data_IF_484400817586
#
_entry.id   IF_484400817586
#
_cell.length_a   1.000
_cell.length_b   1.000
_cell.length_c   1.000
_cell.angle_alpha   90.00
_cell.angle_beta   90.00
_cell.angle_gamma   90.00
#
_symmetry.space_group_name_H-M   'P 1'
#
loop_
_entity.id
_entity.type
_entity.pdbx_description
1 polymer ?
#
# COMPACT_ATOMS: atom_id res chain seq x y z
N UNK A 1 30.69 -89.28 73.90
CA UNK A 1 30.55 -88.03 74.81
C UNK A 1 31.38 -87.12 74.79
N UNK A 2 30.66 -85.87 75.78
CA UNK A 2 29.50 -85.44 75.56
C UNK A 2 29.22 -83.94 74.75
N UNK A 3 28.19 -83.97 74.27
CA UNK A 3 27.84 -82.50 73.21
C UNK A 3 27.75 -81.31 74.39
N UNK A 4 28.58 -80.03 73.54
CA UNK A 4 28.03 -78.83 73.93
C UNK A 4 27.54 -77.87 72.94
N UNK A 5 26.47 -77.43 73.74
CA UNK A 5 25.48 -76.86 73.10
C UNK A 5 25.92 -74.90 72.95
N UNK A 6 25.88 -74.39 71.73
CA UNK A 6 26.19 -73.12 71.61
C UNK A 6 25.34 -72.38 71.97
N UNK A 7 25.28 -72.00 72.47
CA UNK A 7 23.70 -70.44 72.92
C UNK A 7 24.05 -69.35 71.86
N UNK A 8 23.29 -69.46 71.22
CA UNK A 8 23.43 -68.36 70.14
C UNK A 8 22.30 -66.91 70.98
N UNK A 9 22.84 -65.59 70.66
CA UNK A 9 22.47 -64.24 71.46
C UNK A 9 21.38 -63.34 70.09
N UNK A 10 20.21 -63.06 70.65
CA UNK A 10 19.34 -62.43 70.15
C UNK A 10 19.51 -61.07 69.94
N UNK A 11 20.00 -60.84 68.16
CA UNK A 11 19.66 -59.48 68.11
C UNK A 11 18.79 -58.17 68.18
N UNK A 12 18.82 -57.40 69.36
CA UNK A 12 17.96 -56.82 69.33
C UNK A 12 17.93 -55.51 67.64
N UNK A 13 16.86 -55.81 67.00
CA UNK A 13 16.38 -55.02 65.60
C UNK A 13 16.21 -53.20 66.61
N UNK A 14 16.47 -52.55 66.43
CA UNK A 14 16.04 -51.06 66.51
C UNK A 14 15.21 -50.31 65.27
N UNK A 15 14.30 -50.63 65.58
CA UNK A 15 13.21 -50.12 64.41
C UNK A 15 13.34 -48.88 64.69
N UNK A 16 13.95 -47.85 63.83
CA UNK A 16 14.05 -46.47 63.73
C UNK A 16 12.77 -45.98 63.52
N UNK A 17 11.98 -45.38 64.36
CA UNK A 17 10.91 -44.33 63.34
C UNK A 17 11.51 -43.20 62.48
N UNK A 18 10.92 -43.58 61.30
CA UNK A 18 11.12 -42.33 60.36
C UNK A 18 10.49 -41.51 60.88
N UNK A 19 10.94 -40.23 61.58
CA UNK A 19 10.01 -39.35 61.75
C UNK A 19 9.04 -38.06 60.39
N UNK A 20 8.33 -38.43 60.07
CA UNK A 20 7.67 -37.72 59.06
C UNK A 20 7.45 -36.26 59.46
N UNK A 21 8.51 -35.29 58.81
CA UNK A 21 8.49 -34.08 58.68
C UNK A 21 7.11 -33.93 58.14
N UNK A 22 6.50 -32.40 59.02
CA UNK A 22 5.15 -31.71 58.53
C UNK A 22 5.76 -30.90 57.53
N UNK A 23 4.46 -31.20 56.21
CA UNK A 23 4.58 -30.44 55.30
C UNK A 23 4.17 -29.01 55.69
N UNK A 24 5.30 -28.34 55.61
CA UNK A 24 4.73 -26.96 56.06
C UNK A 24 3.87 -26.30 54.92
N UNK A 25 2.67 -26.51 55.38
CA UNK A 25 1.41 -25.28 54.58
C UNK A 25 2.00 -23.87 54.27
N UNK A 26 2.00 -23.69 52.87
CA UNK A 26 2.18 -22.31 52.09
C UNK A 26 1.38 -21.25 52.98
N UNK A 27 1.45 -20.47 53.80
CA UNK A 27 1.06 -19.26 54.18
C UNK A 27 0.29 -18.76 53.33
N UNK A 28 -0.98 -18.02 53.81
CA UNK A 28 -1.94 -17.84 53.09
C UNK A 28 -1.57 -16.69 52.27
N UNK A 29 -0.81 -15.81 52.87
CA UNK A 29 0.15 -14.82 52.19
C UNK A 29 1.05 -15.58 50.72
N UNK A 30 1.80 -16.75 51.34
CA UNK A 30 2.43 -17.03 49.81
C UNK A 30 1.52 -17.74 48.75
N UNK A 31 0.29 -18.28 49.22
CA UNK A 31 -0.72 -18.66 48.45
C UNK A 31 -1.16 -17.97 47.39
N UNK A 32 -2.09 -16.39 48.20
CA UNK A 32 -2.47 -15.17 47.24
C UNK A 32 -1.14 -14.68 46.28
N UNK A 33 0.09 -14.66 46.75
CA UNK A 33 1.39 -14.15 45.91
C UNK A 33 1.88 -15.50 44.48
N UNK A 34 1.44 -16.27 44.75
CA UNK A 34 1.37 -17.61 43.91
C UNK A 34 -0.06 -17.31 42.68
N UNK A 35 -0.93 -17.50 43.51
CA UNK A 35 -2.18 -17.24 42.69
C UNK A 35 -2.16 -15.63 41.61
N UNK A 36 -1.70 -14.58 42.55
CA UNK A 36 -1.61 -13.09 41.53
C UNK A 36 -0.48 -13.54 40.58
N UNK A 37 0.64 -14.36 40.64
CA UNK A 37 1.72 -14.37 39.39
C UNK A 37 1.28 -15.27 38.73
N UNK A 38 0.48 -16.24 38.84
CA UNK A 38 -0.11 -17.29 38.10
C UNK A 38 -1.50 -16.44 36.91
N UNK A 39 -2.27 -15.72 37.43
CA UNK A 39 -3.29 -14.53 36.90
C UNK A 39 -2.40 -13.46 36.16
N UNK A 40 -1.16 -13.19 36.26
CA UNK A 40 -0.56 -12.05 35.93
C UNK A 40 0.36 -12.91 34.83
N UNK A 41 0.85 -13.91 34.80
CA UNK A 41 1.52 -15.17 33.65
C UNK A 41 0.03 -15.29 32.94
N UNK A 42 -1.10 -15.50 33.38
CA UNK A 42 -1.87 -15.90 31.82
C UNK A 42 -2.58 -14.50 31.61
N UNK A 43 -2.65 -13.53 32.16
CA UNK A 43 -2.85 -12.22 31.70
C UNK A 43 -1.81 -11.82 30.27
N UNK A 44 -0.74 -12.28 30.93
CA UNK A 44 0.66 -11.80 29.95
C UNK A 44 0.51 -12.89 28.81
N UNK A 45 0.17 -13.91 29.35
CA UNK A 45 0.15 -15.08 27.60
C UNK A 45 -0.99 -14.31 26.80
N UNK A 46 -2.17 -14.82 27.62
CA UNK A 46 -3.31 -14.04 26.59
C UNK A 46 -3.18 -12.96 26.06
N UNK A 47 -2.62 -11.80 26.54
CA UNK A 47 -2.23 -10.53 25.85
C UNK A 47 -1.23 -10.38 24.63
N UNK A 48 -0.26 -12.01 24.91
CA UNK A 48 1.03 -12.20 24.00
C UNK A 48 0.19 -12.91 22.79
N UNK A 49 -0.44 -14.27 23.09
CA UNK A 49 -1.52 -14.65 22.36
C UNK A 49 -2.43 -13.91 21.49
N UNK A 50 -3.02 -13.08 21.77
CA UNK A 50 -4.26 -11.83 21.21
C UNK A 50 -3.22 -11.39 20.42
N UNK A 51 -1.86 -10.75 20.87
CA UNK A 51 -1.47 -9.82 20.17
C UNK A 51 -0.31 -10.35 18.91
N UNK A 52 0.02 -11.75 18.89
CA UNK A 52 0.12 -12.74 17.96
C UNK A 52 -0.91 -13.13 16.84
N UNK A 53 -1.48 -13.11 17.31
CA UNK A 53 -3.34 -13.79 16.72
C UNK A 53 -3.85 -12.21 15.83
N UNK A 54 -3.83 -10.85 15.88
CA UNK A 54 -3.81 -10.02 15.87
C UNK A 54 -2.52 -9.38 14.53
N UNK A 55 -1.25 -9.80 14.80
CA UNK A 55 -0.16 -9.88 14.04
C UNK A 55 -0.32 -10.58 13.16
N UNK A 56 -0.17 -11.89 13.03
CA UNK A 56 -0.31 -12.48 12.05
C UNK A 56 -1.67 -12.38 11.33
N UNK A 57 -2.63 -12.46 11.92
CA UNK A 57 -4.22 -12.16 11.24
C UNK A 57 -3.68 -10.62 9.93
N UNK A 58 -2.26 -9.54 10.82
CA UNK A 58 -2.63 -8.25 9.62
C UNK A 58 -1.60 -8.63 8.42
N UNK A 59 -0.73 -9.80 8.37
CA UNK A 59 -0.19 -10.41 7.30
C UNK A 59 -0.79 -10.66 6.14
N UNK A 60 -2.56 -11.12 6.28
CA UNK A 60 -3.35 -11.80 5.48
C UNK A 60 -3.78 -10.56 4.08
N UNK A 61 -3.38 -9.99 4.04
CA UNK A 61 -3.40 -8.66 2.95
C UNK A 61 -3.05 -9.60 1.27
N UNK A 62 -3.54 -9.78 0.71
CA UNK A 62 -3.24 -10.29 -0.72
C UNK A 62 -1.81 -9.65 -1.23
N UNK A 63 -0.86 -10.79 -1.25
CA UNK A 63 0.25 -10.55 -1.48
C UNK A 63 0.71 -11.01 -2.88
N UNK A 64 2.07 -10.54 -3.42
CA UNK A 64 2.66 -10.19 -5.18
C UNK A 64 3.95 -10.69 -4.71
N UNK A 65 4.23 -11.35 -5.77
CA UNK A 65 6.19 -11.64 -5.59
C UNK A 65 6.47 -10.88 -7.11
N UNK A 66 5.63 -9.91 -7.57
CA UNK A 66 5.84 -9.20 -9.03
C UNK A 66 6.91 -8.48 -8.88
N UNK A 67 6.87 -7.76 -7.49
CA UNK A 67 8.86 -7.03 -7.67
C UNK A 67 9.73 -7.67 -7.42
N UNK A 68 10.30 -9.50 -7.54
CA UNK A 68 11.10 -9.68 -7.45
C UNK A 68 12.26 -9.53 -6.71
N UNK A 69 12.95 -10.25 -6.14
CA UNK A 69 13.93 -10.78 -5.12
C UNK A 69 14.81 -9.92 -5.53
N UNK A 70 15.13 -9.83 -6.72
CA UNK A 70 16.32 -9.31 -7.57
C UNK A 70 16.06 -7.86 -7.64
N UNK A 71 15.12 -7.49 -7.47
CA UNK A 71 15.11 -5.77 -7.66
C UNK A 71 15.91 -5.38 -6.80
N UNK A 72 16.04 -3.94 -7.66
CA UNK A 72 17.15 -2.91 -7.20
C UNK A 72 15.88 -2.34 -5.87
N UNK A 73 16.76 -2.13 -4.64
CA UNK A 73 16.13 -1.62 -3.63
C UNK A 73 17.28 -0.08 -3.60
N UNK A 74 16.11 0.91 -2.86
CA UNK A 74 17.23 2.21 -2.19
C UNK A 74 18.29 1.41 -1.17
N UNK A 75 19.68 2.51 -1.36
CA UNK A 75 20.69 2.19 -0.35
C UNK A 75 21.10 3.04 0.90
N UNK A 76 20.19 4.21 0.77
CA UNK A 76 20.00 5.73 1.83
C UNK A 76 19.47 5.29 2.66
N UNK A 77 18.52 4.27 2.80
CA UNK A 77 17.45 3.76 4.02
C UNK A 77 16.62 4.69 3.83
N UNK A 78 16.43 5.11 2.51
CA UNK A 78 14.69 5.78 2.47
C UNK A 78 14.06 4.50 1.62
N UNK A 79 12.57 4.63 1.51
CA UNK A 79 11.64 4.12 0.95
C UNK A 79 10.54 4.22 -0.57
N UNK A 80 11.16 3.96 -1.74
CA UNK A 80 9.67 3.98 -2.81
C UNK A 80 9.26 3.12 -2.79
N UNK A 81 7.76 3.78 -2.64
CA UNK A 81 6.86 3.48 -2.94
C UNK A 81 6.20 3.30 -3.95
N UNK A 82 5.44 2.03 -5.00
CA UNK A 82 4.50 2.35 -5.82
C UNK A 82 2.89 2.67 -5.58
N UNK A 83 2.18 3.32 -5.75
CA UNK A 83 0.78 3.27 -5.61
C UNK A 83 0.15 3.18 -6.91
N UNK A 84 -0.49 2.15 -7.19
CA UNK A 84 -1.35 1.89 -8.45
C UNK A 84 -2.59 1.46 -8.12
N UNK A 85 -3.36 2.44 -9.10
CA UNK A 85 -4.82 2.59 -8.86
C UNK A 85 -5.25 2.07 -10.75
N UNK A 86 -6.10 0.60 -11.08
CA UNK A 86 -6.86 0.13 -11.82
C UNK A 86 -7.78 0.38 -12.17
N UNK A 87 -8.23 0.47 -13.58
CA UNK A 87 -9.69 0.61 -13.97
C UNK A 87 -10.25 -0.85 -14.27
N UNK A 88 -10.28 -1.81 -13.40
CA UNK A 88 -10.79 -2.85 -13.79
C UNK A 88 -11.96 -2.95 -12.83
N UNK A 89 -13.24 -3.66 -13.62
CA UNK A 89 -14.27 -4.00 -13.20
C UNK A 89 -14.73 -5.47 -12.67
N UNK A 90 -13.37 -5.85 -12.39
CA UNK A 90 -13.32 -6.99 -11.84
C UNK A 90 -12.69 -7.57 -10.14
N UNK A 91 -12.87 -8.61 -10.24
CA UNK A 91 -12.38 -8.90 -8.31
C UNK A 91 -10.91 -9.19 -8.43
N UNK A 92 -10.67 -9.60 -7.41
CA UNK A 92 -9.30 -9.90 -7.11
C UNK A 92 -8.87 -11.20 -8.25
N UNK A 93 -10.37 -12.33 -8.15
CA UNK A 93 -10.39 -13.51 -8.93
C UNK A 93 -10.29 -13.87 -10.21
N UNK A 94 -10.87 -12.35 -10.80
CA UNK A 94 -11.15 -12.16 -11.91
C UNK A 94 -12.54 -12.33 -12.16
N UNK A 95 -13.54 -11.91 -11.37
CA UNK A 95 -14.55 -12.61 -11.43
C UNK A 95 -15.41 -11.31 -11.59
N UNK A 96 -16.24 -10.89 -12.30
CA UNK A 96 -17.16 -9.96 -12.46
C UNK A 96 -17.94 -9.23 -11.53
N UNK A 97 -17.80 -7.86 -10.98
CA UNK A 97 -18.33 -6.98 -10.22
C UNK A 97 -19.69 -6.97 -10.28
N UNK A 98 -20.56 -7.29 -9.39
CA UNK A 98 -22.12 -7.37 -9.62
C UNK A 98 -22.86 -5.93 -10.11
N UNK A 99 -23.98 -6.13 -10.77
CA UNK A 99 -24.26 -5.30 -11.74
C UNK A 99 -24.41 -3.49 -10.67
N UNK A 100 -25.18 -3.75 -9.32
CA UNK A 100 -25.51 -2.98 -8.69
C UNK A 100 -24.39 -2.46 -8.13
N UNK A 101 -23.21 -2.67 -8.04
CA UNK A 101 -22.14 -2.21 -7.55
C UNK A 101 -21.64 -1.13 -9.05
N UNK A 102 -21.39 -2.27 -9.96
CA UNK A 102 -21.03 -1.22 -11.46
C UNK A 102 -21.39 -0.29 -11.51
N UNK A 103 -23.10 -0.07 -11.20
CA UNK A 103 -24.11 0.91 -11.13
C UNK A 103 -23.70 2.19 -10.08
N UNK A 104 -23.48 1.48 -8.79
CA UNK A 104 -22.76 2.56 -7.81
C UNK A 104 -21.49 3.29 -8.12
N UNK A 105 -20.45 2.63 -8.97
CA UNK A 105 -18.96 3.21 -9.34
C UNK A 105 -19.48 4.24 -10.43
N UNK A 106 -20.77 4.20 -11.43
CA UNK A 106 -20.75 4.71 -12.47
C UNK A 106 -19.73 4.15 -12.95
N UNK A 107 -19.34 3.12 -13.35
CA UNK A 107 -18.37 1.95 -13.85
C UNK A 107 -18.58 1.70 -15.10
N UNK A 108 -20.07 1.83 -15.90
CA UNK A 108 -20.47 1.04 -16.92
C UNK A 108 -20.37 -0.03 -17.01
N UNK A 109 -20.72 -1.33 -18.27
CA UNK A 109 -20.51 -2.82 -17.75
C UNK A 109 -19.31 -3.13 -17.87
N UNK A 110 -19.36 -4.66 -17.22
CA UNK A 110 -17.89 -4.92 -17.44
C UNK A 110 -17.26 -5.38 -18.43
N UNK A 111 -18.16 -5.19 -19.77
CA UNK A 111 -17.17 -5.11 -20.58
C UNK A 111 -16.61 -4.45 -21.28
N UNK A 112 -16.61 -3.16 -20.50
CA UNK A 112 -15.98 -1.59 -20.99
C UNK A 112 -14.81 -1.74 -19.67
N UNK A 113 -13.71 -1.47 -19.57
CA UNK A 113 -12.75 -0.94 -19.19
C UNK A 113 -11.35 -2.71 -19.46
N UNK A 114 -10.52 -2.04 -19.33
CA UNK A 114 -9.26 -3.06 -19.19
C UNK A 114 -8.29 -2.99 -17.65
N UNK A 115 -7.12 -3.37 -17.76
CA UNK A 115 -6.28 -3.48 -16.48
C UNK A 115 -5.19 -2.17 -16.69
N UNK A 116 -5.87 -0.83 -17.26
CA UNK A 116 -4.82 0.21 -17.48
C UNK A 116 -5.00 0.64 -15.79
N UNK A 117 -3.52 1.20 -15.75
CA UNK A 117 -2.93 1.71 -14.18
C UNK A 117 -3.29 3.21 -14.40
N UNK A 118 -4.75 3.62 -14.28
CA UNK A 118 -4.76 4.64 -14.66
C UNK A 118 -4.68 6.17 -13.28
N UNK A 119 -4.20 5.58 -12.09
CA UNK A 119 -3.35 6.23 -10.98
C UNK A 119 -2.02 5.28 -10.84
N UNK A 120 -1.12 6.63 -10.82
CA UNK A 120 0.56 5.97 -10.22
C UNK A 120 0.83 7.40 -10.19
N UNK A 121 1.40 6.61 -8.97
CA UNK A 121 1.93 7.76 -7.42
C UNK A 121 3.40 6.64 -6.87
N UNK A 122 4.81 7.44 -7.23
CA UNK A 122 5.93 7.19 -6.38
C UNK A 122 5.48 8.27 -5.33
N UNK A 123 5.32 6.80 -4.08
CA UNK A 123 6.02 8.00 -2.72
C UNK A 123 7.16 7.41 -2.14
N UNK A 124 7.74 8.60 -2.13
CA UNK A 124 9.55 8.57 -1.82
C UNK A 124 9.23 9.01 0.08
N UNK A 125 9.98 8.82 0.75
CA UNK A 125 9.80 8.34 2.47
C UNK A 125 11.35 7.89 2.29
N UNK A 126 11.91 9.84 2.50
CA UNK A 126 13.04 9.80 3.38
C UNK A 126 13.36 8.83 4.95
N UNK A 127 14.83 8.22 4.91
CA UNK A 127 15.39 7.64 6.47
C UNK A 127 14.95 8.90 7.34
N UNK A 128 15.63 9.97 7.18
CA UNK A 128 15.24 10.80 8.64
C UNK A 128 14.35 11.68 8.83
N UNK A 129 13.11 11.07 8.54
CA UNK A 129 11.92 11.41 9.05
C UNK A 129 11.41 12.27 8.42
N UNK A 130 12.30 13.17 7.79
CA UNK A 130 11.73 14.34 6.56
C UNK A 130 10.53 14.36 5.75
N UNK A 131 10.17 15.18 5.19
CA UNK A 131 8.81 15.29 4.58
C UNK A 131 9.06 14.09 3.44
N UNK A 132 8.15 13.61 3.07
CA UNK A 132 7.86 12.36 1.75
C UNK A 132 7.31 13.21 0.94
N UNK A 133 8.13 12.51 0.06
CA UNK A 133 7.38 13.29 -1.56
C UNK A 133 6.17 12.14 -2.21
N UNK A 134 5.80 12.65 -2.85
CA UNK A 134 4.29 12.25 -3.81
C UNK A 134 4.80 12.37 -5.35
N UNK A 135 5.23 11.59 -6.10
CA UNK A 135 5.42 11.90 -7.88
C UNK A 135 3.91 11.56 -8.31
N UNK A 136 3.44 12.36 -8.92
CA UNK A 136 2.06 11.57 -9.51
C UNK A 136 2.88 11.42 -11.32
N UNK A 137 2.37 10.53 -12.13
CA UNK A 137 3.06 10.19 -13.06
C UNK A 137 1.51 10.46 -13.90
N UNK A 138 1.82 11.01 -14.84
CA UNK A 138 0.47 11.10 -15.47
C UNK A 138 0.29 9.46 -16.72
N UNK A 139 -0.58 9.30 -16.55
CA UNK A 139 -1.33 7.90 -17.01
C UNK A 139 -1.09 7.65 -18.61
N UNK A 140 -1.19 9.41 -19.37
CA UNK A 140 -1.06 9.14 -20.70
C UNK A 140 0.44 9.74 -21.52
N UNK A 141 1.41 9.63 -20.31
CA UNK A 141 2.45 9.38 -20.74
C UNK A 141 3.38 8.46 -21.69
N UNK A 142 3.58 9.22 -22.73
CA UNK A 142 4.03 8.10 -24.02
C UNK A 142 5.91 7.56 -23.33
N UNK A 143 5.41 6.69 -23.31
CA UNK A 143 7.01 5.27 -22.64
C UNK A 143 7.58 4.39 -23.18
N UNK A 144 8.86 4.05 -23.60
CA UNK A 144 8.70 2.43 -23.88
C UNK A 144 8.70 1.60 -22.45
N UNK A 145 7.79 0.33 -22.99
CA UNK A 145 6.99 -0.18 -22.28
C UNK A 145 8.06 -1.75 -22.39
N UNK A 146 8.63 -2.29 -21.58
CA UNK A 146 9.35 -3.08 -21.98
C UNK A 146 8.45 -4.74 -22.62
N UNK A 147 9.04 -5.01 -23.96
CA UNK A 147 8.39 -5.99 -24.46
C UNK A 147 7.20 -6.31 -25.37
N UNK A 148 7.16 -4.54 -25.54
CA UNK A 148 5.78 -3.84 -26.44
C UNK A 148 5.92 -2.48 -27.14
N UNK A 149 7.03 -1.91 -26.84
CA UNK A 149 7.57 -0.55 -27.79
C UNK A 149 6.98 0.06 -26.96
N UNK A 150 6.55 1.80 -27.51
CA UNK A 150 5.96 3.09 -27.10
C UNK A 150 4.33 2.80 -27.05
N UNK A 151 4.07 3.00 -25.69
CA UNK A 151 2.78 3.30 -25.41
C UNK A 151 2.41 3.92 -24.71
N UNK A 152 1.52 4.88 -23.91
CA UNK A 152 1.04 4.66 -22.76
C UNK A 152 1.37 4.18 -21.90
N UNK A 153 1.82 5.02 -20.40
CA UNK A 153 2.69 4.45 -19.08
C UNK A 153 1.70 3.41 -18.57
N UNK A 154 0.27 3.98 -18.32
CA UNK A 154 -0.72 2.94 -18.15
C UNK A 154 -1.34 1.49 -18.51
N UNK A 155 -1.20 1.67 -19.74
CA UNK A 155 -1.18 0.22 -20.62
C UNK A 155 -0.43 -1.13 -20.43
N UNK A 156 0.96 -0.44 -19.91
CA UNK A 156 2.20 -1.36 -19.25
C UNK A 156 1.08 -3.06 -18.73
N UNK A 157 0.47 -2.55 -17.80
CA UNK A 157 -0.09 -3.71 -17.15
C UNK A 157 -1.07 -4.53 -18.03
N UNK A 158 -1.93 -3.77 -18.75
CA UNK A 158 -2.89 -4.70 -19.21
C UNK A 158 -2.23 -5.75 -20.63
N UNK A 159 -1.45 -4.78 -21.62
CA UNK A 159 -0.61 -5.29 -22.44
C UNK A 159 0.60 -6.23 -21.72
N UNK A 160 1.01 -6.54 -20.82
CA UNK A 160 1.73 -7.94 -20.45
C UNK A 160 0.62 -8.88 -19.81
N UNK A 161 -0.45 -8.44 -18.94
CA UNK A 161 -1.43 -9.34 -18.52
C UNK A 161 -1.99 -10.22 -19.86
N UNK A 162 -2.49 -9.68 -20.87
CA UNK A 162 -2.68 -10.18 -21.91
C UNK A 162 -1.90 -10.70 -22.61
N UNK A 163 -0.47 -10.54 -22.90
CA UNK A 163 0.27 -11.45 -23.69
C UNK A 163 0.73 -12.38 -22.55
N UNK A 164 0.88 -12.83 -21.12
CA UNK A 164 0.95 -13.89 -20.30
C UNK A 164 -0.45 -15.02 -20.81
N UNK A 165 -1.45 -14.12 -20.40
CA UNK A 165 -2.71 -15.18 -20.89
C UNK A 165 -2.45 -15.92 -21.81
N UNK A 166 -2.36 -14.72 -23.12
CA UNK A 166 -2.23 -15.47 -24.26
C UNK A 166 -1.19 -16.65 -24.27
N UNK A 167 0.13 -16.54 -23.82
CA UNK A 167 0.79 -18.13 -23.77
C UNK A 167 0.10 -18.82 -22.80
N UNK A 168 -0.10 -18.52 -21.90
CA UNK A 168 -0.69 -19.82 -20.99
C UNK A 168 -1.76 -20.67 -21.46
N UNK A 169 -2.68 -19.90 -22.05
CA UNK A 169 -3.55 -20.88 -22.91
C UNK A 169 -3.37 -21.54 -24.40
N UNK A 170 -2.00 -20.78 -24.70
CA UNK A 170 -1.15 -21.98 -25.74
C UNK A 170 -1.00 -23.14 -25.33
N UNK A 171 -0.48 -22.83 -23.56
CA UNK A 171 0.37 -24.04 -23.36
C UNK A 171 -0.61 -24.97 -22.52
N UNK A 172 -2.12 -24.63 -23.15
CA UNK A 172 -3.02 -25.38 -22.53
C UNK A 172 -3.84 -25.61 -21.40
N UNK A 173 -3.29 -23.95 -20.52
CA UNK A 173 -4.18 -23.73 -19.50
C UNK A 173 -5.25 -23.05 -19.64
N UNK A 174 -6.51 -24.12 -18.62
CA UNK A 174 -7.88 -23.29 -19.59
C UNK A 174 -8.79 -22.91 -17.69
N UNK A 175 -7.91 -23.06 -16.98
CA UNK A 175 -8.51 -22.67 -15.60
C UNK A 175 -8.51 -20.69 -15.55
N UNK A 176 -9.81 -20.63 -15.37
CA UNK A 176 -9.63 -19.12 -15.37
C UNK A 176 -9.16 -18.05 -14.74
N UNK A 177 -9.20 -18.78 -13.15
CA UNK A 177 -8.66 -18.13 -11.68
C UNK A 177 -6.91 -18.52 -12.03
N UNK A 178 -6.54 -19.37 -12.60
CA UNK A 178 -4.58 -19.55 -13.11
C UNK A 178 -4.71 -18.35 -13.81
N UNK A 179 -5.49 -18.10 -14.93
CA UNK A 179 -5.02 -17.27 -16.19
C UNK A 179 -5.01 -15.65 -16.09
N UNK A 180 -6.24 -15.30 -14.47
CA UNK A 180 -6.04 -13.83 -14.47
C UNK A 180 -5.08 -14.08 -13.20
N UNK A 181 -4.66 -14.75 -12.38
CA UNK A 181 -3.51 -14.85 -11.54
C UNK A 181 -2.46 -14.36 -11.85
N UNK A 182 -1.66 -15.65 -12.63
CA UNK A 182 -0.43 -15.36 -13.35
C UNK A 182 -0.53 -14.34 -14.45
N UNK A 183 -1.77 -13.42 -15.06
CA UNK A 183 -1.78 -12.67 -15.82
C UNK A 183 -1.98 -11.18 -15.19
N UNK A 184 -2.26 -11.22 -13.74
CA UNK A 184 -1.87 -10.08 -13.00
C UNK A 184 -0.75 -9.94 -12.52
N UNK A 185 0.03 -11.06 -12.27
CA UNK A 185 1.48 -11.17 -11.66
C UNK A 185 2.54 -10.78 -12.63
N UNK A 186 2.27 -10.88 -14.20
CA UNK A 186 2.81 -10.43 -15.37
C UNK A 186 2.25 -8.67 -15.69
N UNK A 187 1.34 -8.77 -15.43
CA UNK A 187 0.78 -6.89 -15.17
C UNK A 187 1.42 -6.30 -14.30
N UNK A 188 1.34 -6.32 -12.81
CA UNK A 188 2.57 -6.12 -11.91
C UNK A 188 3.85 -5.58 -12.48
N UNK A 189 4.30 -7.27 -13.14
CA UNK A 189 5.65 -7.13 -12.62
C UNK A 189 6.07 -6.03 -14.33
N UNK A 190 5.41 -6.24 -15.08
CA UNK A 190 5.43 -4.93 -16.09
C UNK A 190 5.68 -3.73 -16.04
N UNK A 191 4.54 -3.08 -14.99
CA UNK A 191 3.84 -1.72 -14.60
C UNK A 191 5.11 -1.61 -13.57
N UNK A 192 5.51 -2.30 -12.64
CA UNK A 192 6.65 -1.72 -11.83
C UNK A 192 7.89 -1.74 -12.50
N UNK A 193 8.33 -2.29 -13.45
CA UNK A 193 9.16 -2.37 -14.39
C UNK A 193 9.49 -1.27 -15.35
N UNK A 194 8.51 -0.78 -16.00
CA UNK A 194 7.82 0.46 -16.49
C UNK A 194 8.33 1.90 -15.90
N UNK A 195 7.82 1.71 -14.55
CA UNK A 195 7.72 2.79 -13.89
C UNK A 195 9.29 3.17 -13.45
N UNK A 196 10.05 2.16 -13.16
CA UNK A 196 11.44 2.27 -12.65
C UNK A 196 12.26 2.55 -13.66
N UNK A 197 12.44 2.10 -14.80
CA UNK A 197 12.81 2.46 -16.21
C UNK A 197 12.90 3.65 -16.53
N UNK A 198 11.27 4.07 -16.42
CA UNK A 198 10.80 5.46 -16.76
C UNK A 198 11.48 6.56 -15.49
N UNK A 199 11.40 6.64 -14.50
CA UNK A 199 11.91 7.22 -13.20
C UNK A 199 13.49 7.18 -13.42
N UNK A 200 14.05 6.14 -13.13
CA UNK A 200 15.19 6.06 -12.87
C UNK A 200 15.46 5.73 -11.59
N UNK A 201 14.42 5.62 -10.90
CA UNK A 201 14.77 5.04 -9.42
C UNK A 201 14.37 3.60 -8.77
N UNK A 202 14.56 2.79 -7.47
CA UNK A 202 14.72 2.03 -7.10
C UNK A 202 12.77 1.60 -7.19
N UNK A 203 12.20 0.85 -7.16
CA UNK A 203 11.03 0.56 -6.28
C UNK A 203 11.34 -0.27 -5.35
N UNK A 204 11.06 0.00 -3.85
CA UNK A 204 11.21 -0.93 -2.84
C UNK A 204 10.27 -1.70 -2.42
N UNK A 205 8.58 -0.92 -2.82
CA UNK A 205 7.89 -1.48 -2.54
C UNK A 205 5.85 -1.14 -3.50
N UNK A 206 5.12 -1.96 -3.43
CA UNK A 206 3.91 -1.32 -4.29
C UNK A 206 2.55 -1.65 -3.47
N UNK A 207 1.56 -0.93 -3.93
CA UNK A 207 0.08 -1.00 -3.56
C UNK A 207 -0.29 -1.15 -4.65
N UNK A 208 -1.63 -2.04 -4.78
CA UNK A 208 -2.44 -1.95 -5.99
C UNK A 208 -4.05 -2.18 -5.17
N UNK A 209 -4.61 -1.05 -5.96
CA UNK A 209 -6.20 -1.01 -5.46
C UNK A 209 -7.21 -0.78 -6.83
N UNK A 210 -8.22 -1.71 -6.60
CA UNK A 210 -9.44 -1.87 -7.74
C UNK A 210 -10.01 -0.74 -7.55
N UNK A 211 -10.65 -0.39 -8.30
CA UNK A 211 -11.60 0.54 -8.58
C UNK A 211 -12.76 0.32 -6.97
N UNK A 212 -13.48 -0.67 -6.97
CA UNK A 212 -14.54 -1.52 -6.13
C UNK A 212 -13.73 -1.57 -4.77
N UNK A 213 -11.91 -1.91 -4.61
CA UNK A 213 -11.38 -1.15 -3.47
C UNK A 213 -10.67 -0.09 -2.98
N UNK A 214 -11.09 0.84 -3.83
CA UNK A 214 -11.17 2.17 -3.62
C UNK A 214 -12.64 2.90 -2.81
N UNK A 215 -13.19 2.22 -3.47
CA UNK A 215 -15.32 2.78 -3.04
C UNK A 215 -14.95 2.19 -1.58
N UNK A 216 -14.71 1.20 -1.41
CA UNK A 216 -14.74 -0.01 0.10
C UNK A 216 -13.64 0.53 1.40
N UNK A 217 -12.64 1.29 0.69
CA UNK A 217 -11.45 2.00 1.53
C UNK A 217 -12.15 3.27 2.04
N UNK A 218 -12.60 4.27 1.27
CA UNK A 218 -13.12 5.19 1.60
C UNK A 218 -14.06 5.07 2.62
N UNK A 219 -15.22 4.49 2.14
CA UNK A 219 -16.25 4.37 3.15
C UNK A 219 -16.04 3.48 4.39
N UNK A 220 -15.14 2.27 4.82
CA UNK A 220 -14.67 2.25 5.69
C UNK A 220 -13.90 3.33 6.66
N UNK A 221 -13.28 4.47 6.04
CA UNK A 221 -12.86 5.44 6.75
C UNK A 221 -14.47 6.08 7.49
N UNK A 222 -15.58 5.83 7.25
CA UNK A 222 -16.47 6.86 7.47
C UNK A 222 -16.52 8.28 6.25
N UNK A 223 -15.96 7.89 5.59
CA UNK A 223 -16.04 8.87 4.44
C UNK A 223 -14.38 9.68 4.29
N UNK A 224 -14.52 10.47 3.44
CA UNK A 224 -13.16 11.21 3.65
C UNK A 224 -13.42 12.88 2.92
N UNK A 225 -13.02 13.80 4.06
CA UNK A 225 -13.65 15.30 3.50
C UNK A 225 -12.40 15.90 2.57
N UNK A 226 -13.48 16.45 1.62
CA UNK A 226 -12.68 17.13 1.02
C UNK A 226 -12.54 18.34 0.38
N UNK A 227 -12.14 19.56 -0.37
CA UNK A 227 -12.55 20.75 -0.18
C UNK A 227 -12.12 20.89 -1.87
N UNK A 228 -13.65 21.36 -2.72
CA UNK A 228 -13.58 22.05 -4.14
C UNK A 228 -13.13 23.86 -3.78
N UNK A 229 -12.50 24.49 -4.72
CA UNK A 229 -13.05 26.30 -4.99
C UNK A 229 -14.01 26.18 -5.56
N UNK A 230 -14.43 25.42 -6.24
CA UNK A 230 -15.92 25.91 -7.43
C UNK A 230 -16.79 24.30 -7.06
N UNK A 231 -17.95 24.60 -7.68
CA UNK A 231 -19.41 23.74 -7.52
C UNK A 231 -18.92 23.08 -8.72
N UNK A 232 -18.91 21.58 -8.80
CA UNK A 232 -18.81 20.54 -9.75
C UNK A 232 -19.65 19.62 -10.42
N UNK A 233 -20.23 19.82 -11.82
CA UNK A 233 -21.65 18.54 -12.00
C UNK A 233 -20.85 17.72 -13.47
N UNK A 234 -20.23 16.22 -13.36
CA UNK A 234 -20.32 15.45 -14.39
C UNK A 234 -20.58 14.29 -14.13
N UNK A 235 -21.65 14.20 -15.31
CA UNK A 235 -22.69 12.89 -15.51
C UNK A 235 -22.00 11.76 -15.83
N UNK A 236 -20.68 11.93 -16.22
CA UNK A 236 -19.63 10.85 -16.65
C UNK A 236 -18.89 10.04 -15.36
N UNK A 237 -18.69 11.13 -14.46
CA UNK A 237 -18.39 10.51 -13.58
C UNK A 237 -19.18 10.36 -12.12
N UNK A 238 -19.93 11.07 -12.53
CA UNK A 238 -20.99 10.98 -11.34
C UNK A 238 -21.05 11.87 -10.30
N UNK A 239 -19.89 12.90 -10.32
CA UNK A 239 -19.56 14.08 -9.77
C UNK A 239 -20.70 14.79 -9.47
N UNK A 240 -21.49 15.56 -8.47
CA UNK A 240 -22.59 16.59 -8.30
C UNK A 240 -22.07 17.04 -7.24
N UNK A 241 -20.93 17.97 -6.72
CA UNK A 241 -20.49 18.38 -5.77
C UNK A 241 -20.26 20.37 -5.49
N UNK A 242 -21.22 20.45 -4.01
CA UNK A 242 -20.77 22.02 -4.41
C UNK A 242 -19.34 22.71 -3.70
N UNK A 243 -19.08 23.91 -3.93
CA UNK A 243 -17.93 24.81 -3.36
C UNK A 243 -17.70 24.16 -2.15
N UNK A 244 -16.82 24.54 -1.16
CA UNK A 244 -16.38 24.22 0.13
C UNK A 244 -15.48 22.79 0.46
N UNK A 245 -15.98 22.79 1.63
CA UNK A 245 -15.51 21.14 2.05
C UNK A 245 -16.72 20.74 2.23
N UNK A 246 -16.54 19.51 1.96
CA UNK A 246 -17.59 18.33 2.57
C UNK A 246 -16.92 16.69 2.58
N UNK A 247 -17.66 16.38 3.52
CA UNK A 247 -17.34 14.52 3.06
C UNK A 247 -18.08 14.22 2.63
N UNK A 248 -17.04 12.99 1.74
CA UNK A 248 -16.97 12.48 0.30
C UNK A 248 -17.83 10.81 0.83
N UNK A 249 -18.66 9.75 1.04
CA UNK A 249 -18.80 8.80 1.21
C UNK A 249 -18.04 7.95 -0.44
N UNK A 250 -17.80 6.55 0.01
CA UNK A 250 -16.55 5.74 -1.39
C UNK A 250 -17.34 6.10 -2.77
N UNK A 251 -19.08 6.23 -2.67
CA UNK A 251 -19.30 6.40 -4.19
C UNK A 251 -18.94 7.59 -4.48
N UNK A 252 -19.00 8.77 -3.75
CA UNK A 252 -18.79 10.16 -4.05
C UNK A 252 -16.90 10.52 -4.16
N UNK A 253 -16.66 9.45 -3.23
CA UNK A 253 -14.69 9.74 -2.86
C UNK A 253 -14.25 9.28 -4.81
N UNK A 254 -15.40 8.28 -5.35
CA UNK A 254 -14.80 8.13 -6.67
C UNK A 254 -15.03 8.70 -7.61
N UNK A 255 -16.42 9.49 -7.65
CA UNK A 255 -16.75 9.97 -8.43
C UNK A 255 -15.53 11.12 -8.59
N UNK A 256 -15.36 11.98 -7.51
CA UNK A 256 -14.39 12.83 -7.25
C UNK A 256 -12.78 12.63 -7.90
N UNK A 257 -12.28 11.62 -7.54
CA UNK A 257 -11.07 11.17 -8.20
C UNK A 257 -11.02 11.05 -9.62
N UNK A 258 -11.94 10.21 -10.58
CA UNK A 258 -12.32 10.58 -11.56
C UNK A 258 -12.71 11.26 -12.43
N UNK A 259 -13.50 12.43 -12.36
CA UNK A 259 -13.54 13.80 -12.68
C UNK A 259 -12.97 14.02 -13.54
N UNK A 260 -12.94 14.68 -14.91
CA UNK A 260 -12.00 14.76 -16.41
C UNK A 260 -12.93 16.42 -16.79
N UNK A 261 -13.90 15.68 -17.36
CA UNK A 261 -14.75 16.77 -17.63
C UNK A 261 -14.87 18.10 -16.70
N UNK A 262 -15.29 19.49 -17.31
CA UNK A 262 -15.51 20.17 -16.74
C UNK A 262 -14.46 20.54 -16.02
N UNK A 263 -13.33 20.34 -16.32
CA UNK A 263 -11.87 20.84 -15.60
C UNK A 263 -11.37 21.37 -16.98
N UNK A 264 -10.30 22.45 -16.15
CA UNK A 264 -9.87 23.30 -16.88
C UNK A 264 -8.82 22.55 -17.93
N UNK A 265 -7.88 22.01 -17.63
CA UNK A 265 -6.47 21.13 -17.82
C UNK A 265 -7.31 19.55 -17.80
N UNK A 266 -7.87 18.91 -17.58
CA UNK A 266 -8.71 17.71 -17.76
C UNK A 266 -8.20 17.01 -17.23
N UNK A 267 -7.32 15.64 -17.44
CA UNK A 267 -6.49 14.97 -16.77
C UNK A 267 -5.61 15.08 -15.77
N UNK A 268 -5.05 16.18 -15.86
CA UNK A 268 -4.32 16.75 -14.92
C UNK A 268 -4.74 17.11 -13.68
N UNK A 269 -5.92 18.42 -14.14
CA UNK A 269 -6.18 18.23 -12.93
C UNK A 269 -6.74 17.58 -12.02
N UNK A 270 -7.32 16.32 -12.99
CA UNK A 270 -7.74 15.21 -12.20
C UNK A 270 -6.67 14.68 -11.00
N UNK A 271 -5.59 14.40 -11.62
CA UNK A 271 -4.51 13.70 -10.89
C UNK A 271 -4.13 14.59 -9.60
N UNK A 272 -4.28 15.99 -9.84
CA UNK A 272 -4.37 17.25 -8.63
C UNK A 272 -5.76 16.55 -7.16
N UNK A 273 -6.79 16.19 -7.80
CA UNK A 273 -7.52 15.65 -7.48
C UNK A 273 -7.79 14.66 -6.45
N UNK A 274 -6.78 13.56 -7.40
CA UNK A 274 -6.09 12.04 -6.48
C UNK A 274 -5.14 12.85 -5.72
N UNK A 275 -4.31 13.12 -5.71
CA UNK A 275 -3.18 13.94 -4.66
C UNK A 275 -4.01 14.99 -3.84
N UNK A 276 -4.77 15.24 -3.62
CA UNK A 276 -5.93 16.34 -2.72
C UNK A 276 -6.72 15.05 -1.65
N UNK A 277 -7.35 14.57 -2.14
CA UNK A 277 -7.80 13.22 -1.39
C UNK A 277 -7.08 12.50 -0.91
N UNK A 278 -6.02 12.10 -1.57
CA UNK A 278 -4.85 10.90 -1.04
C UNK A 278 -4.47 11.86 0.64
N UNK A 279 -4.26 13.51 0.59
CA UNK A 279 -3.62 14.00 1.49
C UNK A 279 -5.14 14.37 2.32
N UNK A 280 -6.10 13.85 2.20
CA UNK A 280 -7.28 14.40 3.32
C UNK A 280 -7.15 12.40 3.71
N UNK A 281 -7.31 12.06 3.29
CA UNK A 281 -7.50 10.58 3.51
C UNK A 281 -6.68 10.44 4.59
N UNK A 282 -5.09 10.48 4.23
CA UNK A 282 -4.02 10.58 5.52
C UNK A 282 -4.23 11.05 6.25
N UNK A 283 -4.48 12.46 6.49
CA UNK A 283 -5.21 13.45 7.23
C UNK A 283 -5.85 13.07 8.34
N UNK A 284 -7.33 12.30 7.87
CA UNK A 284 -8.17 11.77 8.42
C UNK A 284 -7.77 10.19 9.33
N UNK A 285 -6.95 9.76 8.48
CA UNK A 285 -6.53 8.55 9.35
C UNK A 285 -5.71 8.64 10.75
N UNK A 286 -5.01 10.27 10.83
CA UNK A 286 -4.29 10.22 11.37
C UNK A 286 -5.17 11.03 12.53
N UNK A 287 -6.48 12.09 12.78
CA UNK A 287 -6.87 12.80 13.25
C UNK A 287 -7.66 12.24 14.01
N UNK A 288 -8.44 10.97 13.46
CA UNK A 288 -9.54 9.80 14.05
C UNK A 288 -9.28 9.06 14.64
N UNK A 289 -7.61 8.68 15.15
CA UNK A 289 -7.20 7.97 16.11
C UNK A 289 -7.58 6.54 15.04
N UNK A 290 -7.21 6.28 13.98
CA UNK A 290 -7.83 5.24 12.75
C UNK A 290 -6.51 4.18 13.52
N UNK A 291 -5.53 4.90 13.78
CA UNK A 291 -4.19 3.71 13.57
C UNK A 291 -3.92 3.57 15.46
N UNK A 292 -4.70 3.96 16.02
CA UNK A 292 -4.75 3.51 17.45
C UNK A 292 -6.02 2.86 18.27
N UNK A 293 -6.49 2.94 17.15
CA UNK A 293 -7.94 1.74 17.69
C UNK A 293 -7.86 1.03 16.51
N UNK A 294 -7.66 -0.28 17.67
CA UNK A 294 -7.65 -1.74 17.50
C UNK A 294 -9.06 -2.37 16.65
N UNK A 295 -10.21 -1.77 16.96
CA UNK A 295 -11.53 -2.35 15.98
C UNK A 295 -11.37 -1.40 14.87
N UNK A 296 -11.12 -0.46 14.33
CA UNK A 296 -10.77 0.21 13.21
C UNK A 296 -10.03 -0.43 12.30
N UNK A 297 -8.43 -0.31 13.04
CA UNK A 297 -7.57 -0.80 12.19
C UNK A 297 -8.25 -2.38 11.41
N UNK A 298 -8.60 -3.26 12.57
CA UNK A 298 -9.59 -4.93 11.92
C UNK A 298 -9.91 -4.40 11.07
N UNK A 299 -10.89 -3.72 10.98
CA UNK A 299 -12.17 -2.99 9.92
C UNK A 299 -11.34 -2.36 8.57
N UNK A 300 -10.53 -1.80 8.54
CA UNK A 300 -9.60 -1.16 7.28
C UNK A 300 -9.31 -2.29 6.88
N UNK A 301 -8.51 -3.32 7.65
CA UNK A 301 -7.59 -4.92 6.87
C UNK A 301 -8.58 -5.62 6.74
N UNK A 302 -9.73 -5.47 7.23
CA UNK A 302 -10.81 -6.89 6.67
C UNK A 302 -11.27 -6.28 5.42
N UNK A 303 -11.65 -4.89 4.79
CA UNK A 303 -11.61 -4.24 3.66
C UNK A 303 -10.37 -4.67 2.71
N UNK A 304 -8.87 -4.13 3.34
CA UNK A 304 -8.12 -4.45 2.67
C UNK A 304 -7.51 -5.19 2.05
N UNK A 305 -7.89 -6.67 2.81
CA UNK A 305 -7.60 -7.85 2.52
C UNK A 305 -7.97 -8.51 1.19
N UNK A 306 -8.97 -8.08 0.47
CA UNK A 306 -9.77 -8.25 -0.31
C UNK A 306 -9.68 -7.41 -1.57
N UNK A 307 -9.00 -6.41 -1.43
CA UNK A 307 -9.37 -5.02 -2.46
C UNK A 307 -8.03 -4.15 -2.44
N UNK A 308 -6.68 -4.81 -1.61
CA UNK A 308 -5.49 -4.27 -2.20
C UNK A 308 -4.75 -5.54 -2.13
N UNK A 309 -3.46 -5.35 -2.99
CA UNK A 309 -2.23 -6.56 -3.18
C UNK A 309 -1.04 -5.66 -2.93
N UNK A 310 -0.42 -5.97 -1.99
CA UNK A 310 1.09 -5.14 -1.47
C UNK A 310 1.99 -6.53 -1.95
N UNK A 311 3.46 -6.10 -2.34
CA UNK A 311 4.43 -6.97 -2.30
C UNK A 311 4.85 -7.75 -1.39
N UNK A 312 5.09 -9.36 -1.51
CA UNK A 312 5.39 -9.79 -0.80
C UNK A 312 6.73 -9.10 0.11
N UNK A 313 6.74 -9.67 1.58
CA UNK A 313 7.80 -9.24 2.32
C UNK A 313 7.36 -7.85 3.12
N UNK A 314 6.73 -6.77 2.50
CA UNK A 314 6.20 -5.96 3.27
C UNK A 314 4.55 -5.90 3.86
N UNK A 315 4.90 -6.60 5.09
CA UNK A 315 3.79 -6.60 5.88
C UNK A 315 2.80 -5.23 6.49
N UNK A 316 1.66 -5.39 6.64
CA UNK A 316 0.45 -4.41 6.88
C UNK A 316 1.22 -3.62 7.75
N UNK A 317 2.04 -3.94 9.36
CA UNK A 317 2.71 -3.44 10.43
C UNK A 317 3.78 -2.73 9.57
N UNK A 318 4.42 -3.09 8.86
CA UNK A 318 5.62 -1.99 8.12
C UNK A 318 4.27 -0.94 7.43
N UNK A 319 3.65 -1.16 6.44
CA UNK A 319 3.22 -0.47 5.91
C UNK A 319 2.29 0.92 6.67
N UNK A 320 1.22 0.29 8.13
CA UNK A 320 1.17 1.17 8.93
C UNK A 320 2.27 2.09 9.58
N UNK A 321 3.33 1.42 10.10
CA UNK A 321 4.63 2.18 10.59
C UNK A 321 5.00 3.11 9.44
N UNK A 322 4.98 3.18 8.40
CA UNK A 322 5.18 4.07 7.24
C UNK A 322 4.56 4.95 6.87
N UNK A 323 3.01 4.87 6.90
CA UNK A 323 2.07 5.79 6.88
C UNK A 323 1.62 6.97 8.02
N UNK A 324 1.84 6.23 9.72
CA UNK A 324 2.39 7.59 9.87
C UNK A 324 3.66 8.31 10.08
N UNK A 325 4.47 7.93 8.97
CA UNK A 325 5.24 8.99 8.92
C UNK A 325 5.08 9.95 7.59
N UNK A 326 3.98 9.16 7.01
CA UNK A 326 2.99 9.84 6.16
C UNK A 326 2.33 11.19 6.58
N UNK A 327 1.55 10.75 7.81
CA UNK A 327 0.85 11.42 8.26
C UNK A 327 1.09 13.25 9.04
N UNK A 328 -0.04 13.91 9.13
CA UNK A 328 0.39 15.46 9.72
C UNK A 328 1.23 16.32 9.19
N UNK A 329 0.88 16.33 7.81
CA UNK A 329 1.20 17.42 6.52
C UNK A 329 2.91 16.87 6.04
N UNK A 330 3.45 15.98 6.35
CA UNK A 330 4.34 15.29 6.11
C UNK A 330 4.59 15.23 4.71
N UNK A 331 3.99 14.95 3.66
CA UNK A 331 3.91 14.28 2.76
C UNK A 331 3.54 16.07 1.81
N UNK A 332 4.10 16.20 0.58
CA UNK A 332 4.14 17.03 -0.51
C UNK A 332 3.99 16.30 -2.04
N UNK A 333 2.66 16.47 -2.46
CA UNK A 333 2.83 15.76 -3.96
C UNK A 333 3.13 17.20 -5.10
N UNK A 334 3.66 16.52 -6.18
CA UNK A 334 3.92 16.84 -7.42
C UNK A 334 2.96 16.39 -8.24
N UNK A 335 3.04 16.87 -9.44
CA UNK A 335 2.51 16.07 -10.87
C UNK A 335 4.11 15.98 -11.95
N UNK A 336 4.36 15.23 -12.52
CA UNK A 336 5.84 15.08 -12.92
C UNK A 336 5.47 16.10 -14.62
N UNK A 337 6.21 16.75 -15.12
CA UNK A 337 6.13 17.77 -15.93
C UNK A 337 5.52 16.68 -17.35
N UNK A 338 4.77 17.61 -18.14
CA UNK A 338 4.28 17.30 -19.42
C UNK A 338 4.96 17.99 -20.15
N UNK A 339 6.15 17.93 -21.69
CA UNK A 339 6.42 18.73 -22.57
C UNK A 339 5.20 19.21 -23.49
N UNK A 340 4.33 18.30 -24.02
CA UNK A 340 3.68 18.83 -25.00
C UNK A 340 2.74 17.77 -25.24
N UNK A 341 1.64 17.69 -25.92
CA UNK A 341 0.49 16.71 -26.11
C UNK A 341 0.87 16.17 -27.95
N UNK A 342 0.64 14.69 -28.02
CA UNK A 342 0.73 14.39 -29.28
C UNK A 342 -0.68 13.36 -29.66
N UNK A 343 -0.48 12.78 -31.06
CA UNK A 343 -0.90 11.81 -30.83
C UNK A 343 -0.08 10.70 -31.77
N UNK A 344 -0.46 9.07 -30.88
CA UNK A 344 0.55 7.86 -30.97
C UNK A 344 -0.82 6.70 -31.09
N UNK A 345 -0.09 5.92 -32.55
CA UNK A 345 -1.18 5.28 -33.08
C UNK A 345 -3.00 5.51 -32.63
N UNK A 346 -3.91 6.68 -33.44
CA UNK A 346 -4.56 7.35 -33.00
C UNK A 346 -4.92 8.19 -31.95
N UNK A 347 -4.39 8.34 -30.49
CA UNK A 347 -4.74 7.85 -29.14
C UNK A 347 -3.89 9.78 -29.16
N UNK A 348 -4.50 10.21 -28.22
CA UNK A 348 -3.56 11.50 -27.71
C UNK A 348 -2.95 10.28 -26.50
N UNK A 349 -1.70 11.08 -26.38
CA UNK A 349 -0.64 11.32 -25.66
C UNK A 349 -0.03 12.13 -24.92
N UNK A 350 1.20 12.33 -23.54
CA UNK A 350 1.91 13.44 -23.50
C UNK A 350 3.16 12.76 -23.40
N UNK A 351 3.58 14.21 -24.61
CA UNK A 351 5.11 13.69 -24.58
C UNK A 351 5.99 14.23 -23.59
N UNK A 352 6.92 13.76 -23.05
CA UNK A 352 7.58 13.95 -21.82
C UNK A 352 9.04 13.89 -22.09
N UNK A 353 10.02 14.99 -21.74
CA UNK A 353 11.42 14.58 -21.54
C UNK A 353 11.70 13.64 -20.09
N UNK A 354 11.77 12.81 -20.82
CA UNK A 354 12.30 11.56 -19.52
C UNK A 354 13.33 11.81 -18.62
N UNK A 355 15.03 13.17 -19.24
CA UNK A 355 15.08 12.96 -18.20
C UNK A 355 15.39 14.20 -17.68
N UNK A 356 14.96 14.98 -17.89
CA UNK A 356 13.82 16.22 -17.30
C UNK A 356 12.98 15.53 -16.12
N UNK A 357 12.36 14.56 -16.35
CA UNK A 357 11.43 13.90 -15.21
C UNK A 357 12.27 13.23 -14.64
N UNK A 358 13.47 12.58 -14.65
CA UNK A 358 14.36 11.64 -13.96
C UNK A 358 14.87 12.71 -12.76
N UNK A 359 15.61 13.61 -13.39
CA UNK A 359 16.39 14.58 -12.71
C UNK A 359 15.61 15.61 -11.87
N UNK A 360 14.08 15.80 -12.00
CA UNK A 360 13.26 16.21 -11.06
C UNK A 360 12.60 15.40 -10.12
N UNK A 361 12.85 13.78 -9.98
CA UNK A 361 13.15 13.21 -9.19
C UNK A 361 13.75 12.74 -8.24
N UNK A 362 15.60 12.63 -9.02
CA UNK A 362 16.22 12.57 -8.41
C UNK A 362 16.66 13.89 -7.27
N UNK A 363 16.45 15.00 -7.74
CA UNK A 363 16.70 15.86 -7.00
C UNK A 363 15.96 15.91 -5.48
N UNK A 364 14.75 15.54 -5.56
CA UNK A 364 14.08 15.48 -4.50
C UNK A 364 13.67 14.49 -4.06
N UNK A 365 14.41 13.38 -4.34
CA UNK A 365 14.76 12.28 -3.58
C UNK A 365 15.79 11.84 -2.89
N UNK A 366 17.23 12.76 -3.55
CA UNK A 366 18.49 12.69 -2.96
C UNK A 366 18.98 11.38 -3.85
N UNK A 367 18.33 10.40 -4.41
CA UNK A 367 18.91 9.55 -5.02
C UNK A 367 19.29 9.64 -6.78
N UNK A 368 20.35 10.65 -6.65
CA UNK A 368 21.05 11.14 -8.13
C UNK A 368 22.43 10.25 -8.12
N UNK A 369 22.63 9.68 -9.00
CA UNK A 369 23.67 8.67 -8.92
C UNK A 369 24.98 9.31 -8.70
N UNK A 370 25.49 8.76 -7.67
CA UNK A 370 27.10 9.56 -7.48
C UNK A 370 28.15 8.80 -8.63
N UNK A 371 27.72 9.67 -9.74
CA UNK A 371 28.88 9.48 -10.94
C UNK A 371 29.54 10.58 -10.89
N UNK A 372 30.88 10.61 -10.25
CA UNK A 372 31.74 11.43 -10.39
C UNK A 372 32.27 11.40 -11.62
N UNK A 373 31.97 13.04 -11.34
CA UNK A 373 32.71 13.70 -12.47
C UNK A 373 32.40 14.81 -12.08
N UNK A 374 34.08 15.22 -11.37
CA UNK A 374 34.78 16.79 -10.79
C UNK A 374 34.65 17.18 -12.36
N UNK A 375 34.06 18.40 -12.62
CA UNK A 375 33.91 19.20 -14.00
C UNK A 375 33.08 20.59 -13.29
N UNK A 376 33.99 21.40 -12.77
CA UNK A 376 33.29 22.77 -13.05
C UNK A 376 33.42 23.28 -14.30
N UNK A 377 31.82 23.37 -14.56
CA UNK A 377 31.29 24.24 -15.27
C UNK A 377 30.51 24.98 -14.93
N UNK A 378 31.09 26.37 -14.68
CA UNK A 378 30.36 27.59 -14.63
C UNK A 378 29.25 27.49 -15.90
N UNK A 379 27.98 27.05 -15.94
CA UNK A 379 26.68 27.64 -16.95
C UNK A 379 25.91 28.50 -16.07
N UNK A 380 25.87 29.54 -15.66
CA UNK A 380 24.74 30.25 -15.39
C UNK A 380 23.80 30.44 -16.97
N UNK A 381 22.88 29.44 -17.00
CA UNK A 381 21.90 29.78 -17.42
C UNK A 381 21.00 30.40 -16.69
N UNK A 382 20.38 31.39 -17.14
CA UNK A 382 18.84 32.04 -16.60
C UNK A 382 17.74 30.63 -16.78
N UNK A 383 17.46 29.82 -16.28
CA UNK A 383 16.68 29.10 -16.39
C UNK A 383 15.43 29.57 -15.36
N UNK A 384 14.67 30.30 -15.48
CA UNK A 384 13.53 30.64 -14.65
C UNK A 384 13.12 29.19 -14.73
N UNK A 385 13.51 28.09 -13.19
CA UNK A 385 12.52 27.02 -13.09
C UNK A 385 11.00 27.47 -13.17
N UNK A 386 10.37 27.02 -14.40
CA UNK A 386 8.82 27.44 -13.78
C UNK A 386 8.40 26.25 -13.39
N UNK A 387 8.74 26.63 -12.16
CA UNK A 387 7.88 25.86 -10.84
C UNK A 387 6.65 25.90 -10.44
N UNK A 388 5.87 26.19 -11.96
CA UNK A 388 4.70 26.43 -11.79
C UNK A 388 3.82 25.09 -11.41
N UNK A 389 4.15 24.09 -11.46
CA UNK A 389 3.44 22.77 -11.23
C UNK A 389 2.52 23.29 -9.71
N UNK A 390 1.84 23.52 -9.62
CA UNK A 390 0.62 23.74 -8.11
C UNK A 390 0.86 22.08 -7.33
N UNK A 391 1.85 22.60 -6.23
CA UNK A 391 2.16 21.44 -5.43
C UNK A 391 0.55 21.12 -4.70
N UNK A 392 0.37 20.08 -4.11
CA UNK A 392 -0.59 19.84 -3.33
C UNK A 392 0.08 19.41 -1.60
N UNK A 393 -0.27 20.19 -0.53
CA UNK A 393 0.48 19.55 0.40
C UNK A 393 -0.33 19.09 1.64
N UNK A 394 0.11 17.55 2.31
CA UNK A 394 -0.61 17.11 3.03
C UNK A 394 -0.93 17.31 4.53
N UNK A 395 -1.05 18.80 4.44
CA UNK A 395 -1.09 19.35 6.02
C UNK A 395 -2.46 19.26 6.19
N UNK A 396 -3.45 19.21 6.29
CA UNK A 396 -5.13 19.49 5.86
C UNK A 396 -5.76 18.81 4.99
N UNK A 397 -7.26 19.65 4.73
CA UNK A 397 -7.81 19.30 3.13
C UNK A 397 -7.43 20.42 2.49
N UNK A 398 -6.59 20.33 1.31
CA UNK A 398 -6.40 20.68 0.41
C UNK A 398 -7.85 20.97 -0.28
N UNK A 399 -8.02 22.55 -0.77
CA UNK A 399 -8.89 22.69 -1.75
C UNK A 399 -8.43 22.47 -3.44
N UNK A 400 -9.03 21.81 -4.03
CA UNK A 400 -9.05 22.20 -5.24
C UNK A 400 -9.93 21.96 -6.12
N UNK A 401 -9.59 22.58 -7.63
CA UNK A 401 -10.26 22.32 -8.46
C UNK A 401 -11.15 21.35 -9.27
#
# INVERSE_FOLDING_TARGET
MPQHRAVSPRSRRHRARRRQSPARGLSRRARLGRTLLVLTAVLVLCGGAAAWYLYRELDSIGSSAALGADAPKSKDGSTNILLMGLDTRKDQNGEELPGDVLKKLHAGSSDIGGYNANTLILLHVPADGGKAKGFSIPRDDLVDIPGHGQDKIKKAYGLAKAAAETKLRGEGVTDGRKLEHEGREAGRQAQIRTVRDFLGVPIDHFAEISLSGFYRLADALDGVEVCLNHAVKDRYSGADFPAGKQELDGQQALAFVRQRHGLERGDLDRTRRQQAFLASALHQVNSVGTLTSPTRLLDLKNVAKDNVVLDEGWGVSSFVQQAKNLTGGKVEFTTLPVESFAKHNGEDVNIVDRDLVRRRVQEQTGQGAHSGRTGSAKHKADEKSDDSTPKVAGGGVPCVD
#
